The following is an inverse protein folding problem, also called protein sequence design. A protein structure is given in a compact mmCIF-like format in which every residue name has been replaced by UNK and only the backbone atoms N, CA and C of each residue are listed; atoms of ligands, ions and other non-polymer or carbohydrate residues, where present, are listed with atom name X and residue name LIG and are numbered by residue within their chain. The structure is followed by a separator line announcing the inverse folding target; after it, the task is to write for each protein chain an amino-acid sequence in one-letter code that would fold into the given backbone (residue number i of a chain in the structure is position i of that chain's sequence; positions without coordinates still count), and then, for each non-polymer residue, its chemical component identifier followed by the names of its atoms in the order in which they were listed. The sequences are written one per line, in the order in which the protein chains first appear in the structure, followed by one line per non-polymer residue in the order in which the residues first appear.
data_IF_669818153589
#
_entry.id   IF_669818153589
#
_cell.length_a   1.000
_cell.length_b   1.000
_cell.length_c   1.000
_cell.angle_alpha   90.00
_cell.angle_beta   90.00
_cell.angle_gamma   90.00
#
_symmetry.space_group_name_H-M   'P 1'
#
loop_
_entity.id
_entity.type
_entity.pdbx_description
1 polymer ?
#
# COMPACT_ATOMS: atom_id res chain seq x y z
N UNK A 1 2.02 3.79 5.55
CA UNK A 1 1.02 3.67 5.73
C UNK A 1 0.14 4.99 6.77
N UNK A 2 -0.33 5.14 6.43
CA UNK A 2 -1.21 6.58 7.27
C UNK A 2 -1.57 6.36 8.43
N UNK A 3 -2.41 5.71 9.04
CA UNK A 3 -3.25 4.85 10.38
C UNK A 3 -2.00 4.26 11.34
N UNK A 4 -0.88 3.78 11.11
CA UNK A 4 -0.11 3.51 12.26
C UNK A 4 -0.51 2.58 12.40
N UNK A 5 -1.00 1.75 11.62
CA UNK A 5 -1.40 0.25 11.94
C UNK A 5 -0.40 -0.58 11.58
N UNK A 6 0.51 -1.63 12.53
CA UNK A 6 1.85 -2.55 12.08
C UNK A 6 1.43 -3.85 12.19
N UNK A 7 0.86 -4.21 12.46
CA UNK A 7 0.26 -6.13 12.11
C UNK A 7 0.17 -6.33 10.76
N UNK A 8 1.26 -7.36 10.46
CA UNK A 8 1.46 -7.30 9.24
C UNK A 8 0.13 -8.30 8.71
N UNK A 9 -0.42 -8.88 9.25
CA UNK A 9 -1.60 -9.51 9.03
C UNK A 9 -2.65 -8.83 8.26
N UNK A 10 -2.84 -7.35 8.04
CA UNK A 10 -3.85 -6.44 7.92
C UNK A 10 -3.16 -5.62 6.83
N UNK A 11 -1.72 -5.68 6.45
CA UNK A 11 -0.75 -4.91 5.21
C UNK A 11 -0.86 -5.54 3.91
N UNK A 12 -1.39 -4.64 3.15
CA UNK A 12 -1.70 -5.37 1.73
C UNK A 12 -0.30 -4.40 1.30
N UNK A 13 0.65 -4.55 -0.34
CA UNK A 13 1.45 -4.21 -1.02
C UNK A 13 0.50 -3.24 -1.64
N UNK A 14 1.14 -2.32 -1.78
CA UNK A 14 0.41 -0.84 -2.41
C UNK A 14 0.96 -0.83 -3.42
N UNK A 15 1.27 -0.17 -4.74
CA UNK A 15 1.93 0.61 -5.45
C UNK A 15 1.70 1.91 -6.12
N UNK A 16 2.54 2.32 -5.76
CA UNK A 16 2.59 4.55 -5.08
C UNK A 16 1.82 4.60 -6.30
N UNK A 17 2.31 4.71 -8.19
CA UNK A 17 1.85 4.76 -9.26
C UNK A 17 1.05 4.06 -10.13
N UNK A 18 0.28 3.34 -9.40
CA UNK A 18 -0.90 2.86 -9.40
C UNK A 18 -0.67 1.53 -10.81
N UNK A 19 0.22 1.52 -11.01
CA UNK A 19 0.71 0.43 -11.94
C UNK A 19 1.32 -0.88 -11.37
N UNK A 20 0.12 -1.80 -11.31
CA UNK A 20 0.47 -3.06 -10.95
C UNK A 20 1.62 -4.11 -11.49
N UNK A 21 2.16 -3.80 -12.67
CA UNK A 21 3.63 -4.62 -13.22
C UNK A 21 4.82 -3.54 -12.96
N UNK A 22 4.37 -2.42 -11.95
CA UNK A 22 5.91 -1.59 -11.51
C UNK A 22 6.66 -2.26 -10.22
N UNK A 23 7.25 -3.22 -10.29
CA UNK A 23 7.99 -4.12 -9.06
C UNK A 23 8.94 -3.31 -8.38
N UNK A 24 9.29 -1.82 -9.11
CA UNK A 24 10.58 -1.55 -7.53
C UNK A 24 10.03 -1.12 -6.82
N UNK A 25 10.73 -1.24 -5.52
CA UNK A 25 10.87 -1.36 -4.37
C UNK A 25 10.65 0.33 -3.86
N UNK A 26 11.06 1.14 -4.61
CA UNK A 26 11.05 2.42 -4.16
C UNK A 26 9.19 2.77 -5.01
N UNK A 27 8.63 1.75 -5.51
CA UNK A 27 7.33 2.04 -5.92
C UNK A 27 6.37 1.33 -4.94
N UNK A 28 6.71 0.57 -4.01
CA UNK A 28 5.82 0.00 -3.26
C UNK A 28 5.82 0.07 -1.72
N UNK A 29 4.86 0.05 -1.23
CA UNK A 29 4.52 0.75 0.45
C UNK A 29 3.64 -0.51 0.92
N UNK A 30 3.41 -0.52 2.13
CA UNK A 30 2.61 -1.25 3.07
C UNK A 30 1.57 -0.39 3.69
N UNK A 31 0.02 -0.30 2.90
CA UNK A 31 -1.32 -0.23 3.54
C UNK A 31 -1.80 -1.18 4.63
N UNK A 32 -2.67 -0.64 5.23
CA UNK A 32 -4.05 -1.82 5.56
C UNK A 32 -5.10 -1.71 4.31
N UNK A 33 -5.91 -2.66 4.28
CA UNK A 33 -7.01 -2.47 3.18
C UNK A 33 -7.71 -1.14 3.26
N UNK A 34 -7.80 -0.31 4.45
CA UNK A 34 -8.70 0.79 4.45
C UNK A 34 -7.81 2.01 3.78
N UNK A 35 -6.89 2.19 4.04
CA UNK A 35 -5.28 3.30 3.45
C UNK A 35 -5.46 2.95 2.37
N UNK A 36 -5.60 1.44 1.95
CA UNK A 36 -5.17 0.64 0.52
C UNK A 36 -6.51 1.39 -0.35
N UNK A 37 -7.68 1.33 0.16
CA UNK A 37 -8.76 1.69 -0.99
C UNK A 37 -8.92 3.34 -1.46
N UNK A 38 -8.45 4.49 -0.25
CA UNK A 38 -7.96 5.62 -0.22
C UNK A 38 -7.23 6.07 -1.03
N UNK A 39 -6.07 5.35 -1.01
CA UNK A 39 -4.75 5.99 -1.71
C UNK A 39 -4.93 6.43 -3.54
N UNK A 40 -6.11 5.82 -4.21
CA UNK A 40 -5.93 5.85 -5.62
C UNK A 40 -7.57 6.50 -5.66
N UNK A 41 -7.87 6.92 -4.68
CA UNK A 41 -9.05 7.62 -5.11
C UNK A 41 -9.14 8.91 -5.89
#
# INVERSE_FOLDING_TARGET
NKCGISDKRVLVVHHIDGNRKSNSIKNLERLCCNCHAIAHV
#
